data_IF_672787069314
#
_entry.id   IF_672787069314
#
_cell.length_a   1.000
_cell.length_b   1.000
_cell.length_c   1.000
_cell.angle_alpha   90.00
_cell.angle_beta   90.00
_cell.angle_gamma   90.00
#
_symmetry.space_group_name_H-M   'P 1'
#
loop_
_entity.id
_entity.type
_entity.pdbx_description
1 polymer ?
#
# COMPACT_ATOMS: atom_id res chain seq x y z
N UNK A 1 3.52 4.32 10.06
CA UNK A 1 3.99 3.47 8.93
C UNK A 1 3.40 3.48 7.14
N UNK A 2 2.35 3.41 7.28
CA UNK A 2 1.44 3.89 6.45
C UNK A 2 1.65 5.21 5.13
N UNK A 3 2.02 6.05 6.27
CA UNK A 3 2.40 7.42 5.33
C UNK A 3 3.58 7.55 4.89
N UNK A 4 4.78 6.74 5.52
CA UNK A 4 6.25 6.31 5.04
C UNK A 4 5.77 5.30 3.11
N UNK A 5 5.16 4.59 3.84
CA UNK A 5 4.65 3.18 2.58
C UNK A 5 4.14 4.55 1.10
N UNK A 6 3.41 5.22 1.43
CA UNK A 6 3.11 6.25 0.96
C UNK A 6 3.84 7.07 -0.26
N UNK A 7 4.55 7.45 0.65
CA UNK A 7 6.46 8.26 0.41
C UNK A 7 6.90 7.72 -0.25
N UNK A 8 7.21 6.35 -0.42
CA UNK A 8 8.29 5.29 -0.97
C UNK A 8 7.39 4.99 -2.55
N UNK A 9 6.07 4.80 -1.92
CA UNK A 9 5.75 4.11 -3.46
C UNK A 9 5.21 5.51 -4.42
N UNK A 10 5.22 7.15 -3.86
CA UNK A 10 5.47 8.02 -4.45
C UNK A 10 6.88 8.49 -5.47
N UNK A 11 8.03 7.87 -4.83
CA UNK A 11 9.39 8.10 -4.81
C UNK A 11 9.61 7.77 -6.18
N UNK A 12 9.09 6.66 -6.80
CA UNK A 12 9.63 5.98 -7.90
C UNK A 12 10.62 4.80 -7.60
N UNK A 13 10.66 4.28 -6.87
CA UNK A 13 12.32 3.36 -6.78
C UNK A 13 11.42 2.05 -7.25
N UNK A 14 10.63 2.03 -6.73
CA UNK A 14 9.79 0.69 -7.16
C UNK A 14 9.06 0.10 -8.17
N UNK A 15 9.47 -1.05 -8.74
CA UNK A 15 8.41 -1.22 -9.87
C UNK A 15 6.84 -1.49 -9.69
N UNK A 16 5.73 -1.90 -10.64
CA UNK A 16 4.73 -2.26 -9.82
C UNK A 16 4.21 -3.45 -8.92
N UNK A 17 5.16 -4.29 -9.50
CA UNK A 17 4.80 -5.53 -8.33
C UNK A 17 5.38 -5.83 -7.10
N UNK A 18 6.32 -4.72 -7.11
CA UNK A 18 7.56 -4.80 -5.59
C UNK A 18 6.56 -3.45 -5.08
N UNK A 19 5.72 -2.48 -5.61
CA UNK A 19 4.90 -1.72 -5.17
C UNK A 19 3.96 -2.14 -3.89
N UNK A 20 3.00 -3.82 -5.08
CA UNK A 20 2.13 -4.30 -4.04
C UNK A 20 2.67 -4.90 -3.08
N UNK A 21 3.87 -5.43 -3.51
CA UNK A 21 4.68 -6.20 -2.53
C UNK A 21 4.51 -5.44 -1.34
N UNK A 22 5.45 -4.44 -1.41
CA UNK A 22 5.58 -3.05 -0.17
C UNK A 22 3.65 -3.13 0.88
N UNK A 23 2.71 -2.81 -0.50
CA UNK A 23 1.50 -2.53 0.60
C UNK A 23 1.05 -3.98 0.94
N UNK A 24 1.66 -5.07 1.04
CA UNK A 24 0.84 -6.47 1.94
C UNK A 24 2.17 -6.57 2.63
N UNK A 25 2.97 -5.98 2.97
CA UNK A 25 4.23 -6.28 4.03
C UNK A 25 3.27 -5.12 4.88
N UNK A 26 2.68 -4.19 4.51
CA UNK A 26 2.55 -2.88 5.35
C UNK A 26 1.50 -3.55 6.20
N UNK A 27 0.17 -4.31 5.28
CA UNK A 27 -0.66 -4.98 5.74
C UNK A 27 -0.53 -5.83 6.60
N UNK A 28 0.34 -6.88 6.81
CA UNK A 28 0.77 -7.85 7.61
C UNK A 28 1.21 -6.90 9.19
N UNK A 29 2.61 -6.17 8.94
CA UNK A 29 2.58 -5.60 9.97
C UNK A 29 1.16 -4.80 10.62
N UNK A 30 0.24 -4.06 9.93
CA UNK A 30 -0.82 -3.14 10.55
C UNK A 30 -1.57 -4.60 11.55
N UNK A 31 -1.70 -5.71 10.78
CA UNK A 31 -2.70 -6.67 11.15
C UNK A 31 -1.72 -7.01 12.30
N UNK A 32 -0.68 -7.91 12.63
CA UNK A 32 0.18 -7.33 13.61
C UNK A 32 -0.17 -6.97 15.13
N UNK A 33 0.13 -5.30 14.80
CA UNK A 33 -0.36 -4.76 15.88
C UNK A 33 -2.11 -4.25 15.78
N UNK A 34 -2.59 -4.47 15.05
CA UNK A 34 -4.07 -4.59 15.46
C UNK A 34 -4.98 -5.67 14.76
N UNK A 35 -5.16 -6.98 14.83
CA UNK A 35 -5.41 -7.96 15.04
C UNK A 35 -7.14 -7.66 14.41
N UNK A 36 -7.41 -8.48 13.55
CA UNK A 36 -9.01 -8.45 13.46
C UNK A 36 -9.14 -6.94 12.64
N UNK A 37 -8.37 -6.02 12.12
CA UNK A 37 -8.55 -4.89 11.52
C UNK A 37 -8.78 -5.30 10.00
N UNK A 38 -8.37 -6.27 8.94
CA UNK A 38 -8.77 -6.45 8.21
C UNK A 38 -8.93 -5.25 7.17
N UNK A 39 -10.19 -5.56 7.11
CA UNK A 39 -11.91 -5.04 6.64
C UNK A 39 -11.13 -3.06 7.06
N UNK A 40 -11.01 -2.76 8.13
CA UNK A 40 -10.73 -1.56 7.91
C UNK A 40 -9.62 -0.90 7.07
N UNK A 41 -8.39 -1.98 6.85
CA UNK A 41 -7.14 -1.45 5.80
C UNK A 41 -7.85 -1.67 4.56
N UNK A 42 -8.74 -2.79 4.60
CA UNK A 42 -8.96 -2.66 2.75
C UNK A 42 -9.89 -1.85 2.55
N UNK A 43 -10.83 -1.27 3.40
CA UNK A 43 -11.62 0.07 3.03
C UNK A 43 -10.54 1.75 3.29
N UNK A 44 -9.84 1.66 4.11
CA UNK A 44 -9.16 3.30 4.36
C UNK A 44 -8.02 3.21 3.68
N UNK A 45 -6.73 2.24 3.91
CA UNK A 45 -5.48 2.50 3.47
C UNK A 45 -4.95 1.54 1.81
N UNK A 46 -6.15 0.44 1.81
CA UNK A 46 -5.46 0.24 0.12
C UNK A 46 -6.51 0.86 -0.72
N UNK A 47 -7.23 1.73 -1.02
CA UNK A 47 -7.59 2.12 -1.94
C UNK A 47 -6.53 3.57 -2.24
N UNK A 48 -6.23 3.95 -0.97
CA UNK A 48 -5.17 5.51 -0.84
C UNK A 48 -3.71 4.79 -1.77
N UNK A 49 -3.34 3.94 -1.40
CA UNK A 49 -2.00 3.56 -2.30
C UNK A 49 -2.66 2.92 -3.61
N UNK A 50 -3.27 2.24 -3.72
CA UNK A 50 -3.80 1.74 -5.24
C UNK A 50 -3.81 3.49 -6.10
N UNK A 51 -4.20 4.32 -5.65
CA UNK A 51 -3.97 5.52 -6.19
C UNK A 51 -2.85 6.02 -6.81
N UNK A 52 -2.11 5.78 -5.50
CA UNK A 52 -0.69 6.31 -5.88
C UNK A 52 0.12 5.05 -6.78
N UNK A 53 -0.13 4.30 -7.09
CA UNK A 53 0.53 2.48 -7.65
C UNK A 53 -0.48 2.85 -9.05
N UNK A 54 -1.51 3.29 -9.35
CA UNK A 54 -2.04 3.59 -10.69
C UNK A 54 -1.62 4.82 -11.49
N UNK A 55 -1.63 6.02 -10.79
CA UNK A 55 -1.29 6.62 -11.32
C UNK A 55 0.12 6.90 -11.59
N UNK A 56 1.01 5.79 -11.16
CA UNK A 56 2.57 5.45 -11.62
C UNK A 56 2.51 4.69 -12.83
N UNK A 57 1.41 3.71 -12.52
CA UNK A 57 1.70 2.56 -13.88
C UNK A 57 0.39 2.56 -14.51
N UNK A 58 -0.23 3.32 -14.59
CA UNK A 58 -1.65 3.42 -15.44
C UNK A 58 -1.65 2.10 -16.45
N UNK A 59 -2.76 1.18 -16.38
CA UNK A 59 -3.21 0.26 -17.10
C UNK A 59 -3.82 0.65 -18.63
N UNK A 60 -2.85 0.45 -19.54
CA UNK A 60 -2.77 0.55 -20.85
C UNK A 60 -3.73 -0.52 -21.64
#
# INVERSE_FOLDING_TARGET
MTDLACALLARGDLNREDSWKLVEGVKQWALVLFPGKEEAFEIIYRPRFRRIIEARFPLH
#
